data_IF_315238053723
#
_entry.id   IF_315238053723
#
_cell.length_a   1.000
_cell.length_b   1.000
_cell.length_c   1.000
_cell.angle_alpha   90.00
_cell.angle_beta   90.00
_cell.angle_gamma   90.00
#
_symmetry.space_group_name_H-M   'P 1'
#
loop_
_entity.id
_entity.type
_entity.pdbx_description
1 polymer ?
#
# COMPACT_ATOMS: atom_id res chain seq x y z
N UNK A 1 20.56 10.33 -7.19
CA UNK A 1 18.95 10.11 -6.46
C UNK A 1 18.75 10.78 -5.36
N UNK A 2 18.09 12.04 -4.88
CA UNK A 2 18.41 12.30 -3.46
C UNK A 2 17.26 11.31 -2.29
N UNK A 3 17.88 11.74 -0.99
CA UNK A 3 17.36 11.07 -0.45
C UNK A 3 16.06 11.88 0.37
N UNK A 4 15.26 12.30 0.68
CA UNK A 4 13.94 12.45 0.92
C UNK A 4 13.94 11.97 2.10
N UNK A 5 14.00 13.09 3.04
CA UNK A 5 14.19 12.49 4.91
C UNK A 5 12.47 13.00 5.22
N UNK A 6 11.59 12.32 5.65
CA UNK A 6 10.05 12.43 6.10
C UNK A 6 10.74 12.76 7.91
N UNK A 7 10.07 13.77 8.33
CA UNK A 7 9.64 13.52 10.04
C UNK A 7 8.32 13.53 10.16
N UNK A 8 8.08 12.57 11.16
CA UNK A 8 6.66 12.52 11.46
C UNK A 8 6.60 12.40 12.83
N UNK A 9 5.39 13.60 13.42
CA UNK A 9 5.23 13.95 15.13
C UNK A 9 4.38 13.33 15.63
N UNK A 10 4.90 12.71 17.03
CA UNK A 10 4.08 11.98 17.64
C UNK A 10 3.90 10.50 17.36
N UNK A 11 5.27 9.85 16.64
CA UNK A 11 5.06 8.61 16.43
C UNK A 11 5.86 7.55 17.66
N UNK A 12 6.73 8.57 18.65
CA UNK A 12 6.66 7.62 19.86
C UNK A 12 5.90 7.36 20.61
N UNK A 13 4.20 8.06 21.07
CA UNK A 13 3.41 7.63 21.55
C UNK A 13 2.63 6.74 20.54
N UNK A 14 2.78 6.69 19.61
CA UNK A 14 1.88 6.06 18.44
C UNK A 14 2.79 4.08 18.63
N UNK A 15 4.19 4.26 18.81
CA UNK A 15 4.99 3.12 19.14
C UNK A 15 4.59 2.31 19.92
N UNK A 16 4.37 2.83 21.42
CA UNK A 16 4.13 2.70 22.56
C UNK A 16 3.14 1.73 22.73
N UNK A 17 1.94 2.17 21.93
CA UNK A 17 0.68 1.63 21.55
C UNK A 17 0.28 0.69 21.08
N UNK A 18 1.38 1.14 19.96
CA UNK A 18 1.19 -0.16 19.13
C UNK A 18 1.95 -1.61 19.35
N UNK A 19 3.53 -1.20 20.04
CA UNK A 19 4.18 -2.77 20.77
C UNK A 19 3.03 -3.53 21.36
N UNK A 20 2.12 -3.08 22.13
CA UNK A 20 0.57 -3.50 22.94
C UNK A 20 -0.25 -4.70 22.42
N UNK A 21 -0.35 -4.23 21.14
CA UNK A 21 -1.47 -4.71 20.18
C UNK A 21 -0.53 -6.28 20.54
N UNK A 22 -1.61 -7.35 19.96
CA UNK A 22 -1.38 -8.84 19.36
C UNK A 22 -0.61 -8.62 18.12
N UNK A 23 0.18 -9.71 18.08
CA UNK A 23 0.52 -9.30 16.17
C UNK A 23 -0.35 -9.53 14.96
N UNK A 24 -0.96 -10.44 15.13
CA UNK A 24 -2.46 -10.49 14.15
C UNK A 24 -2.68 -9.38 13.52
N UNK A 25 -3.00 -8.40 14.81
CA UNK A 25 -3.85 -7.03 14.41
C UNK A 25 -2.51 -5.65 14.15
N UNK A 26 -1.54 -5.78 14.71
CA UNK A 26 -0.43 -5.02 13.99
C UNK A 26 -0.40 -5.03 12.80
N UNK A 27 0.01 -6.46 12.11
CA UNK A 27 0.08 -6.86 10.91
C UNK A 27 -1.02 -6.63 10.43
N UNK A 28 -2.29 -6.53 10.42
CA UNK A 28 -3.89 -5.89 9.73
C UNK A 28 -3.61 -4.38 9.71
N UNK A 29 -3.20 -3.76 10.73
CA UNK A 29 -3.28 -1.90 10.73
C UNK A 29 -2.21 -1.97 9.59
N UNK A 30 -0.80 -2.31 9.87
CA UNK A 30 0.14 -2.28 8.39
C UNK A 30 -0.29 -2.38 7.45
N UNK A 31 -0.98 -3.35 7.11
CA UNK A 31 -1.42 -4.22 5.72
C UNK A 31 -2.63 -3.71 5.06
N UNK A 32 -3.29 -2.98 5.77
CA UNK A 32 -4.51 -2.17 5.28
C UNK A 32 -4.17 -0.44 5.12
N UNK A 33 -2.98 0.12 5.63
CA UNK A 33 -2.45 1.09 5.68
C UNK A 33 -1.67 1.14 4.61
N UNK A 34 -0.36 0.42 4.14
CA UNK A 34 0.10 0.05 3.18
C UNK A 34 -0.41 0.17 2.07
N UNK A 35 -1.91 -0.79 2.04
CA UNK A 35 -2.53 -0.85 0.68
C UNK A 35 -3.40 0.25 0.72
N UNK A 36 -3.70 1.00 1.40
CA UNK A 36 -4.09 2.57 1.08
C UNK A 36 -3.47 3.57 0.68
N UNK A 37 -1.93 3.41 1.18
CA UNK A 37 -1.00 4.55 0.04
C UNK A 37 -0.95 3.58 -1.61
N UNK A 38 -0.72 2.40 -1.55
CA UNK A 38 -0.79 1.79 -2.69
C UNK A 38 -1.35 1.53 -3.66
N UNK A 39 -3.68 2.43 -3.15
CA UNK A 39 -4.56 2.71 -3.99
C UNK A 39 -3.71 3.74 -4.92
N UNK A 40 -3.50 5.03 -3.88
CA UNK A 40 -2.97 6.17 -4.37
C UNK A 40 -2.27 6.37 -5.29
N UNK A 41 -1.03 5.31 -5.57
CA UNK A 41 -0.22 5.43 -7.06
C UNK A 41 -0.84 4.40 -8.11
N UNK A 42 -1.52 3.49 -7.28
CA UNK A 42 -2.31 2.62 -8.66
C UNK A 42 -2.99 3.30 -9.45
N UNK A 43 -4.18 4.19 -8.75
CA UNK A 43 -5.37 5.21 -9.15
C UNK A 43 -4.36 6.34 -10.15
N UNK A 44 -2.95 6.73 -10.09
CA UNK A 44 -2.48 7.28 -10.86
C UNK A 44 -1.64 7.05 -11.78
N UNK A 45 -1.46 5.58 -11.60
CA UNK A 45 -0.45 5.03 -12.84
C UNK A 45 -1.84 4.29 -13.56
N UNK A 46 -3.04 3.99 -13.21
CA UNK A 46 -4.05 4.25 -14.16
C UNK A 46 -4.29 4.90 -15.24
N UNK A 47 -3.90 6.52 -15.10
CA UNK A 47 -4.66 7.62 -14.94
C UNK A 47 -3.32 7.85 -16.60
N UNK A 48 -2.12 7.44 -16.33
CA UNK A 48 -1.51 7.65 -17.09
C UNK A 48 -0.96 6.67 -18.09
N UNK A 49 -1.68 4.89 -17.51
CA UNK A 49 -1.44 3.72 -18.61
C UNK A 49 -1.88 4.02 -19.37
N UNK A 50 -1.07 3.24 -20.95
CA UNK A 50 -1.82 3.95 -22.19
C UNK A 50 -3.32 2.94 -22.37
N UNK A 51 -3.97 3.46 -23.12
CA UNK A 51 -5.28 3.52 -22.89
C UNK A 51 -5.71 2.55 -24.88
N UNK A 52 -4.84 2.00 -25.44
CA UNK A 52 -5.35 1.42 -27.11
C UNK A 52 -6.55 0.66 -26.82
N UNK A 53 -5.67 -0.74 -25.85
CA UNK A 53 -7.74 -1.08 -25.78
C UNK A 53 -7.96 -1.13 -24.01
N UNK A 54 -7.57 -0.61 -23.16
CA UNK A 54 -7.70 -0.09 -22.23
C UNK A 54 -7.36 -1.38 -20.83
N UNK A 55 -7.04 -2.65 -21.50
CA UNK A 55 -6.83 -3.31 -20.76
C UNK A 55 -5.54 -3.34 -19.74
N UNK A 56 -4.87 -2.78 -20.06
CA UNK A 56 -3.43 -2.29 -19.47
C UNK A 56 -3.57 -1.56 -17.92
N UNK A 57 -4.76 -0.54 -18.25
CA UNK A 57 -5.30 0.45 -17.06
C UNK A 57 -5.87 -0.51 -16.02
N UNK A 58 -6.51 -1.35 -16.64
CA UNK A 58 -7.62 -2.31 -16.32
C UNK A 58 -6.97 -2.94 -15.57
N UNK A 59 -6.09 -3.78 -15.67
CA UNK A 59 -5.20 -4.77 -15.26
C UNK A 59 -4.02 -4.45 -13.94
N UNK A 60 -3.91 -2.66 -13.50
CA UNK A 60 -3.34 -2.15 -12.83
C UNK A 60 -3.72 -2.10 -11.05
N UNK A 61 -3.85 -3.31 -10.48
CA UNK A 61 -4.38 -3.56 -8.86
C UNK A 61 -2.92 -3.41 -7.89
N UNK A 62 -3.70 -3.41 -6.77
CA UNK A 62 -2.99 -3.94 -5.47
C UNK A 62 -3.40 -4.89 -4.73
N UNK A 63 -2.22 -5.86 -4.58
CA UNK A 63 -1.81 -7.13 -4.11
C UNK A 63 -1.13 -7.41 -2.99
N UNK A 64 -1.68 -8.10 -1.98
CA UNK A 64 -0.82 -8.78 -1.02
C UNK A 64 0.41 -9.93 -1.63
N UNK A 65 1.35 -9.74 -1.08
CA UNK A 65 2.26 -10.85 -1.52
C UNK A 65 2.25 -12.08 -0.47
N UNK A 66 1.65 -13.51 -0.97
CA UNK A 66 1.71 -14.21 0.16
C UNK A 66 3.50 -14.33 0.93
N UNK A 67 3.29 -14.27 1.90
CA UNK A 67 4.57 -15.37 3.02
C UNK A 67 5.02 -16.52 2.55
N UNK A 68 6.31 -16.29 2.04
CA UNK A 68 6.93 -17.48 1.50
C UNK A 68 8.02 -18.64 2.87
N UNK A 69 8.17 -17.42 3.88
CA UNK A 69 8.92 -17.87 5.00
C UNK A 69 7.73 -17.33 6.33
N UNK A 70 8.39 -18.28 7.37
CA UNK A 70 7.41 -17.53 8.40
C UNK A 70 8.36 -15.90 9.01
N UNK A 71 8.95 -16.15 8.97
CA UNK A 71 10.17 -14.60 9.59
C UNK A 71 10.28 -13.34 7.83
N UNK A 72 9.34 -13.72 7.23
CA UNK A 72 9.11 -12.37 6.24
C UNK A 72 8.27 -11.90 6.67
N UNK A 73 8.17 -10.24 6.01
CA UNK A 73 7.63 -9.22 6.03
C UNK A 73 6.54 -9.55 5.02
N UNK A 74 5.26 -9.35 5.44
CA UNK A 74 4.03 -9.43 4.73
C UNK A 74 4.01 -8.00 3.66
N UNK A 75 4.41 -8.17 2.40
CA UNK A 75 4.67 -7.31 0.73
C UNK A 75 2.88 -7.09 0.59
N UNK A 76 2.94 -5.65 0.34
CA UNK A 76 1.95 -5.15 -0.75
C UNK A 76 2.60 -4.53 -1.72
N UNK A 77 2.39 -4.78 -2.91
CA UNK A 77 2.73 -4.76 -4.73
C UNK A 77 1.40 -3.93 -5.25
N UNK A 78 2.18 -2.91 -5.77
CA UNK A 78 1.39 -2.44 -6.75
C UNK A 78 1.86 -3.24 -7.89
N UNK A 79 0.72 -3.56 -8.76
CA UNK A 79 1.39 -4.35 -10.14
C UNK A 79 -0.02 -5.29 -11.21
N UNK A 80 0.43 -6.10 -11.86
CA UNK A 80 -0.47 -6.02 -13.18
C UNK A 80 -1.66 -7.23 -12.99
N UNK A 81 -2.64 -7.62 -13.14
CA UNK A 81 -3.26 -9.14 -13.26
C UNK A 81 -2.60 -9.48 -14.53
N UNK A 82 -2.40 -11.02 -13.90
CA UNK A 82 -2.13 -12.14 -15.36
C UNK A 82 -3.26 -11.56 -16.42
N UNK A 83 -3.11 -11.83 -17.53
CA UNK A 83 -1.80 -12.10 -18.34
C UNK A 83 -1.73 -10.80 -18.85
N UNK A 84 -2.06 -9.44 -18.71
CA UNK A 84 -1.78 -8.58 -18.75
C UNK A 84 -0.27 -8.06 -18.45
N UNK A 85 -0.05 -8.53 -17.21
CA UNK A 85 1.19 -8.55 -17.13
C UNK A 85 2.90 -9.29 -17.60
N UNK A 86 2.59 -9.66 -18.97
CA UNK A 86 3.64 -10.27 -19.67
C UNK A 86 3.95 -9.27 -20.16
N UNK A 87 2.80 -7.69 -20.59
CA UNK A 87 3.40 -6.91 -21.92
C UNK A 87 3.61 -5.87 -21.34
N UNK A 88 2.97 -5.21 -19.73
CA UNK A 88 3.12 -4.17 -19.37
C UNK A 88 4.57 -3.23 -19.23
N UNK A 89 5.49 -4.39 -18.97
CA UNK A 89 6.46 -3.96 -18.57
C UNK A 89 7.27 -3.47 -19.88
N UNK A 90 7.14 -3.79 -21.34
CA UNK A 90 7.49 -3.75 -22.15
C UNK A 90 6.71 -2.06 -22.59
N UNK A 91 5.44 -2.26 -22.13
CA UNK A 91 4.56 -0.85 -22.05
C UNK A 91 5.49 0.92 -21.36
N UNK A 92 6.25 0.09 -20.33
CA UNK A 92 6.65 1.00 -19.60
C UNK A 92 8.04 1.40 -19.69
N UNK A 93 9.13 0.57 -20.13
CA UNK A 93 10.37 0.82 -20.63
C UNK A 93 10.77 0.59 -22.23
N UNK A 94 9.30 0.63 -22.78
CA UNK A 94 10.04 0.44 -24.54
C UNK A 94 10.40 -0.87 -24.94
N UNK A 95 10.51 -0.96 -26.51
CA UNK A 95 11.44 -1.87 -27.03
C UNK A 95 11.71 -1.06 -27.82
N UNK A 96 12.63 -2.47 -28.52
CA UNK A 96 13.39 -1.55 -30.10
C UNK A 96 12.69 -1.28 -30.87
N UNK A 97 11.53 -2.01 -30.81
CA UNK A 97 10.76 -1.17 -32.09
C UNK A 97 9.64 -0.16 -31.47
N UNK A 98 9.51 0.20 -30.00
CA UNK A 98 8.47 0.96 -29.58
C UNK A 98 8.83 1.86 -28.32
N UNK A 99 8.56 2.88 -28.41
CA UNK A 99 9.34 4.02 -27.39
C UNK A 99 8.27 3.71 -26.10
N UNK A 100 9.07 3.92 -25.42
CA UNK A 100 8.59 3.70 -23.98
C UNK A 100 7.18 4.57 -22.85
N UNK A 101 6.35 4.43 -22.82
CA UNK A 101 5.23 4.68 -22.25
C UNK A 101 5.03 4.90 -20.93
N UNK A 102 6.19 5.48 -19.62
CA UNK A 102 6.28 5.16 -18.27
C UNK A 102 5.02 5.72 -17.43
N UNK A 103 4.16 4.91 -17.02
CA UNK A 103 3.37 5.41 -16.30
C UNK A 103 3.33 4.62 -14.36
N UNK A 104 3.74 3.91 -14.44
CA UNK A 104 4.90 3.32 -12.79
C UNK A 104 5.42 4.24 -12.33
N UNK A 105 6.75 4.57 -12.82
CA UNK A 105 7.36 4.93 -12.06
C UNK A 105 7.42 6.74 -12.09
N UNK A 106 6.81 7.23 -13.00
CA UNK A 106 6.41 8.37 -12.55
C UNK A 106 4.79 9.02 -11.59
N UNK A 107 3.64 7.51 -11.61
CA UNK A 107 3.24 7.71 -10.53
C UNK A 107 3.68 7.50 -9.18
N UNK A 108 4.19 6.75 -9.15
CA UNK A 108 5.30 6.75 -7.60
C UNK A 108 5.67 8.56 -8.03
N UNK A 109 6.58 8.67 -8.32
CA UNK A 109 7.40 10.17 -8.49
C UNK A 109 6.53 11.01 -7.90
N UNK A 110 5.29 11.26 -8.65
CA UNK A 110 4.25 12.31 -8.31
C UNK A 110 3.59 12.24 -6.96
N UNK A 111 2.69 10.85 -6.54
CA UNK A 111 2.17 10.46 -5.47
C UNK A 111 2.50 10.04 -4.16
N UNK A 112 4.01 10.00 -4.85
CA UNK A 112 4.24 9.30 -3.17
C UNK A 112 4.69 9.96 -1.98
N UNK A 113 4.53 11.33 -2.05
CA UNK A 113 4.27 11.90 -0.75
C UNK A 113 2.66 11.72 -0.22
N UNK A 114 1.64 11.71 -0.77
CA UNK A 114 0.13 11.87 -1.19
C UNK A 114 0.04 10.24 -0.11
N UNK A 115 0.98 8.80 -0.92
CA UNK A 115 1.00 7.86 -0.79
C UNK A 115 1.16 7.61 1.02
N UNK A 116 2.41 8.36 1.10
CA UNK A 116 2.82 8.29 2.54
C UNK A 116 1.93 9.33 3.52
N UNK A 117 1.03 10.17 3.37
CA UNK A 117 0.32 10.37 4.23
C UNK A 117 -0.91 9.67 4.11
N UNK A 118 -1.60 8.93 3.05
CA UNK A 118 -2.69 7.95 2.98
C UNK A 118 -2.24 6.84 4.23
N UNK A 119 -0.65 6.29 4.03
CA UNK A 119 -0.62 5.49 5.07
C UNK A 119 -0.66 5.87 6.06
N UNK A 120 -0.12 6.98 6.85
CA UNK A 120 -0.62 7.47 8.19
C UNK A 120 -1.48 7.99 8.58
N UNK A 121 -2.36 8.35 7.77
CA UNK A 121 -4.08 8.44 8.20
C UNK A 121 -4.23 7.28 8.29
N UNK A 122 -4.12 6.16 7.39
CA UNK A 122 -4.98 4.86 7.55
C UNK A 122 -3.97 3.61 9.30
N UNK A 123 -2.84 4.21 9.00
CA UNK A 123 -2.41 3.92 10.78
C UNK A 123 -3.09 4.09 11.58
N UNK A 124 -3.21 5.96 12.13
CA UNK A 124 -4.05 6.39 12.62
C UNK A 124 -5.59 6.03 13.08
N UNK A 125 -6.11 5.70 11.77
CA UNK A 125 -7.64 5.05 11.96
C UNK A 125 -7.44 4.04 12.50
N UNK A 126 -6.41 2.99 12.13
CA UNK A 126 -6.53 1.43 11.85
C UNK A 126 -6.37 1.58 13.83
N UNK A 127 -5.23 1.60 14.55
CA UNK A 127 -5.75 1.97 14.83
C UNK A 127 -6.63 2.57 16.47
N UNK A 128 -6.97 3.57 15.99
CA UNK A 128 -8.20 4.09 16.62
C UNK A 128 -9.18 3.16 16.83
N UNK A 129 -9.45 2.96 15.76
CA UNK A 129 -10.86 1.25 15.41
C UNK A 129 -10.57 -0.07 16.06
N UNK A 130 -9.05 -0.48 16.39
CA UNK A 130 -8.20 -1.41 16.99
C UNK A 130 -8.74 -1.41 18.38
N UNK A 131 -8.18 -0.37 18.86
CA UNK A 131 -8.15 0.42 20.19
C UNK A 131 -9.72 0.85 20.80
N UNK A 132 -10.54 0.83 20.45
CA UNK A 132 -12.32 0.84 20.17
C UNK A 132 -12.69 -0.53 20.78
N UNK A 133 -12.34 -1.43 19.52
CA UNK A 133 -12.83 -2.81 19.72
C UNK A 133 -12.63 -3.66 20.55
N UNK A 134 -10.66 -3.50 21.00
CA UNK A 134 -10.43 -4.08 22.33
C UNK A 134 -11.36 -3.64 23.65
N UNK A 135 -11.44 -2.00 23.97
CA UNK A 135 -12.43 -1.46 24.92
C UNK A 135 -13.97 -2.14 25.30
N UNK A 136 -14.12 -2.37 23.38
CA UNK A 136 -15.60 -3.16 23.57
C UNK A 136 -15.43 -4.64 24.29
N UNK A 137 -14.44 -5.29 23.75
CA UNK A 137 -14.17 -6.50 24.07
C UNK A 137 -13.82 -6.81 25.55
N UNK A 138 -13.09 -6.02 26.40
CA UNK A 138 -13.19 -6.05 27.24
C UNK A 138 -13.68 -5.54 28.38
N UNK A 139 -15.27 -4.74 27.88
CA UNK A 139 -16.16 -4.68 28.59
C UNK A 139 -17.76 -5.60 28.70
N UNK A 140 -17.21 -6.27 27.28
CA UNK A 140 -18.22 -7.53 27.32
C UNK A 140 -17.94 -8.85 27.71
N UNK A 141 -16.64 -8.67 28.30
CA UNK A 141 -15.92 -9.94 29.15
C UNK A 141 -16.02 -9.86 30.86
N UNK A 142 -16.39 -8.59 31.16
CA UNK A 142 -16.65 -7.92 32.55
C UNK A 142 -18.52 -8.19 32.77
N UNK A 143 -19.01 -8.10 32.18
CA UNK A 143 -20.70 -8.65 32.11
C UNK A 143 -21.17 -10.07 31.97
N UNK A 144 -20.25 -10.87 32.34
CA UNK A 144 -20.71 -12.12 32.67
C UNK A 144 -20.23 -12.64 33.88
#
# INVERSE_FOLDING_TARGET
>A
MARKTFRLEGVDELEKVFKRLPEKLRTKVILNAVRAGGRVIRNEAKARAPRDTGELARSITVATVKKKRRNENSLVRVGFKKPTSRRAHLAEYGTSTQAAQPFMRPALDTKGEAAIQAITEKVAEGMAKEAAKLASETGASRRR
#
